data_IF_192329407351
#
_entry.id   IF_192329407351
#
_cell.length_a   1.000
_cell.length_b   1.000
_cell.length_c   1.000
_cell.angle_alpha   90.00
_cell.angle_beta   90.00
_cell.angle_gamma   90.00
#
_symmetry.space_group_name_H-M   'P 1'
#
loop_
_entity.id
_entity.type
_entity.pdbx_description
1 polymer ?
#
# COMPACT_ATOMS: atom_id res chain seq x y z
N UNK A 1 -23.70 -24.04 2.03
CA UNK A 1 -22.49 -24.12 2.84
C UNK A 1 -22.05 -24.49 3.60
N UNK A 2 -22.75 -24.73 4.90
CA UNK A 2 -22.54 -25.31 6.45
C UNK A 2 -22.03 -26.54 6.07
N UNK A 3 -22.65 -27.59 5.42
CA UNK A 3 -22.09 -29.14 5.65
C UNK A 3 -21.06 -29.33 4.72
N UNK A 4 -20.42 -28.29 4.34
CA UNK A 4 -18.81 -28.59 3.42
C UNK A 4 -17.81 -27.77 4.24
N UNK A 5 -18.35 -26.54 4.71
CA UNK A 5 -17.06 -26.56 5.74
C UNK A 5 -17.05 -27.33 6.87
N UNK A 6 -17.72 -27.51 7.61
CA UNK A 6 -17.27 -28.98 8.30
C UNK A 6 -16.68 -30.11 8.40
N UNK A 7 -16.71 -30.66 6.77
CA UNK A 7 -15.54 -31.65 6.48
C UNK A 7 -14.92 -31.41 6.00
N UNK A 8 -14.62 -29.82 5.58
CA UNK A 8 -12.88 -29.83 5.48
C UNK A 8 -12.41 -29.16 7.11
N UNK A 9 -13.69 -28.86 7.56
CA UNK A 9 -12.56 -28.36 8.92
C UNK A 9 -12.46 -29.68 9.95
N UNK A 10 -12.95 -30.61 9.77
CA UNK A 10 -12.98 -32.34 10.01
C UNK A 10 -11.38 -32.77 9.02
N UNK A 11 -11.15 -32.53 8.39
CA UNK A 11 -10.32 -33.09 7.30
C UNK A 11 -8.55 -32.36 8.54
N UNK A 12 -8.75 -31.13 8.41
CA UNK A 12 -7.84 -30.16 8.59
C UNK A 12 -7.13 -30.57 9.66
N UNK A 13 -8.27 -31.29 10.81
CA UNK A 13 -8.06 -31.89 12.39
C UNK A 13 -7.29 -33.43 12.09
N UNK A 14 -7.53 -33.89 10.69
CA UNK A 14 -6.87 -35.28 10.89
C UNK A 14 -5.59 -34.68 10.71
N UNK A 15 -5.46 -34.05 9.94
CA UNK A 15 -3.79 -33.44 9.34
C UNK A 15 -3.06 -33.07 10.19
N UNK A 16 -3.71 -33.13 11.06
CA UNK A 16 -2.93 -32.70 12.44
C UNK A 16 -2.90 -30.96 12.59
N UNK A 17 -3.98 -30.39 12.27
CA UNK A 17 -3.94 -28.90 12.19
C UNK A 17 -2.60 -27.98 11.86
N UNK A 18 -1.84 -27.38 12.59
CA UNK A 18 -0.71 -26.67 12.13
C UNK A 18 0.46 -27.35 11.98
N UNK A 19 0.19 -28.32 10.48
CA UNK A 19 1.34 -28.96 10.55
C UNK A 19 3.03 -28.31 9.42
N UNK A 20 4.06 -29.13 9.16
CA UNK A 20 5.09 -28.73 8.83
C UNK A 20 4.13 -27.81 7.44
N UNK A 21 4.20 -28.08 6.62
CA UNK A 21 3.51 -27.78 5.64
C UNK A 21 2.33 -26.31 5.88
N UNK A 22 1.47 -26.64 6.47
CA UNK A 22 1.00 -25.32 6.83
C UNK A 22 1.45 -24.07 7.85
N UNK A 23 2.75 -24.38 8.27
CA UNK A 23 3.72 -23.30 8.81
C UNK A 23 4.80 -22.86 7.19
N UNK A 24 4.84 -23.45 6.66
CA UNK A 24 5.47 -22.81 5.40
C UNK A 24 4.55 -21.90 4.19
N UNK A 25 3.59 -22.45 4.31
CA UNK A 25 2.41 -21.23 3.52
C UNK A 25 2.16 -20.63 4.58
N UNK A 26 1.72 -20.26 5.94
CA UNK A 26 1.52 -19.05 6.34
C UNK A 26 2.55 -18.37 6.75
N UNK A 27 4.14 -18.71 6.49
CA UNK A 27 5.29 -18.22 6.75
C UNK A 27 4.73 -17.06 5.23
N UNK A 28 5.03 -18.20 4.03
CA UNK A 28 5.13 -17.34 3.53
C UNK A 28 3.72 -16.41 3.10
N UNK A 29 2.54 -16.38 3.33
CA UNK A 29 1.52 -15.69 3.13
C UNK A 29 1.80 -14.29 4.40
N UNK A 30 2.47 -14.14 5.43
CA UNK A 30 3.10 -13.63 5.98
C UNK A 30 3.98 -12.82 5.30
N UNK A 31 4.86 -12.74 5.30
CA UNK A 31 5.49 -12.42 4.24
C UNK A 31 4.87 -11.81 2.95
N UNK A 32 4.03 -12.24 1.83
CA UNK A 32 3.13 -11.70 1.43
C UNK A 32 2.65 -10.55 1.77
N UNK A 33 1.59 -10.34 3.22
CA UNK A 33 1.44 -9.46 3.84
C UNK A 33 2.30 -8.48 4.05
N UNK A 34 3.43 -8.62 4.76
CA UNK A 34 4.20 -7.53 5.14
C UNK A 34 4.72 -7.21 4.08
N UNK A 35 5.34 -7.52 2.87
CA UNK A 35 5.65 -6.31 1.54
C UNK A 35 4.04 -6.06 1.23
N UNK A 36 3.14 -6.36 1.18
CA UNK A 36 1.82 -5.85 0.39
C UNK A 36 1.45 -4.30 1.14
N UNK A 37 1.80 -4.47 2.69
CA UNK A 37 1.86 -3.31 3.46
C UNK A 37 2.92 -2.24 2.85
N UNK A 38 4.25 -2.82 2.85
CA UNK A 38 5.45 -1.95 2.63
C UNK A 38 4.88 -1.16 1.13
N UNK A 39 4.28 -2.02 0.20
CA UNK A 39 4.08 -0.97 -0.88
C UNK A 39 2.92 -0.04 -0.99
N UNK A 40 1.89 -0.74 -0.35
CA UNK A 40 0.48 -0.02 -0.58
C UNK A 40 0.77 1.27 0.14
N UNK A 41 1.70 1.82 1.40
CA UNK A 41 1.61 2.91 1.99
C UNK A 41 2.69 3.63 1.44
N UNK A 42 3.95 3.11 0.67
CA UNK A 42 4.87 3.79 0.22
C UNK A 42 5.36 5.12 -0.52
N UNK A 43 3.84 5.33 -1.16
CA UNK A 43 3.50 6.64 -1.70
C UNK A 43 3.76 7.73 -0.76
N UNK A 44 3.47 7.79 0.67
CA UNK A 44 3.07 8.38 1.49
C UNK A 44 4.86 8.85 1.80
N UNK A 45 6.13 8.06 1.78
CA UNK A 45 6.92 8.68 1.92
C UNK A 45 7.70 9.45 0.56
N UNK A 46 7.06 8.86 -0.83
CA UNK A 46 7.72 9.49 -2.04
C UNK A 46 6.83 10.90 -2.46
N UNK A 47 5.73 10.90 -1.67
CA UNK A 47 4.84 12.45 -2.08
C UNK A 47 4.69 13.60 -0.41
N UNK A 48 6.37 13.02 -0.04
CA UNK A 48 6.08 13.94 1.46
C UNK A 48 6.43 15.56 0.90
N UNK A 49 6.28 16.39 1.43
CA UNK A 49 6.34 17.74 1.23
C UNK A 49 7.62 18.18 1.68
N UNK A 50 8.41 18.43 1.05
CA UNK A 50 9.90 18.98 1.23
C UNK A 50 9.89 20.57 2.51
N UNK A 51 11.31 20.72 3.12
CA UNK A 51 11.31 21.82 4.19
C UNK A 51 12.19 22.56 3.01
N UNK A 52 12.04 23.50 2.37
CA UNK A 52 12.25 24.30 1.44
C UNK A 52 12.24 26.14 1.79
N UNK A 53 13.20 26.77 1.03
CA UNK A 53 12.88 28.32 0.75
C UNK A 53 13.30 28.41 -0.43
N UNK A 54 12.60 30.11 -0.48
CA UNK A 54 13.28 30.79 -1.21
C UNK A 54 15.18 30.95 -1.65
N UNK A 55 15.61 30.88 -2.54
CA UNK A 55 16.88 31.29 -2.87
C UNK A 55 17.30 32.22 -3.01
N UNK A 56 17.92 33.79 -2.79
CA UNK A 56 18.19 34.56 -2.77
C UNK A 56 19.62 34.92 -3.51
N UNK A 57 19.66 34.99 -4.64
CA UNK A 57 20.97 34.41 -5.32
C UNK A 57 21.72 35.63 -5.09
N UNK A 58 21.42 36.96 -4.23
CA UNK A 58 22.31 37.88 -4.10
C UNK A 58 22.83 38.18 -2.58
N UNK A 59 22.19 37.09 -1.50
CA UNK A 59 22.87 36.61 0.17
C UNK A 59 22.66 35.38 0.24
N UNK A 60 22.22 34.42 -1.00
CA UNK A 60 22.82 33.22 -0.42
C UNK A 60 23.88 33.03 -0.60
N UNK A 61 25.26 32.60 0.26
CA UNK A 61 26.28 32.39 -0.04
C UNK A 61 26.86 31.22 1.38
N UNK A 62 28.01 31.01 1.33
CA UNK A 62 28.70 29.92 3.06
C UNK A 62 27.63 30.28 3.72
N UNK A 63 26.79 30.45 3.92
CA UNK A 63 26.20 31.48 5.62
C UNK A 63 24.78 29.74 5.91
N UNK A 64 25.02 29.87 7.23
CA UNK A 64 24.22 29.00 8.04
C UNK A 64 22.95 29.03 7.41
N UNK A 65 22.10 27.69 7.26
CA UNK A 65 20.87 27.47 6.79
C UNK A 65 19.99 28.60 6.86
N UNK A 66 19.78 29.30 7.98
CA UNK A 66 18.95 30.10 8.33
C UNK A 66 19.74 31.09 9.04
N UNK A 67 19.93 32.61 7.96
CA UNK A 67 20.76 33.83 8.52
C UNK A 67 19.76 34.62 9.01
N UNK A 68 19.78 35.93 10.48
CA UNK A 68 19.37 36.82 10.72
C UNK A 68 18.59 37.92 9.40
N UNK A 69 19.12 37.85 7.98
CA UNK A 69 18.32 38.38 7.13
C UNK A 69 17.45 37.86 6.53
N UNK A 70 17.23 36.83 6.51
CA UNK A 70 15.93 35.65 6.17
C UNK A 70 14.62 36.64 6.00
N UNK A 71 14.41 36.82 7.31
CA UNK A 71 13.23 37.86 7.96
C UNK A 71 12.94 38.78 7.28
N UNK A 72 14.07 39.74 6.48
CA UNK A 72 13.96 40.61 5.45
C UNK A 72 13.37 40.66 3.88
N UNK A 73 13.66 39.05 3.55
CA UNK A 73 14.06 38.82 2.58
C UNK A 73 12.98 37.74 1.87
N UNK A 74 12.05 37.21 3.50
CA UNK A 74 10.96 35.59 2.98
C UNK A 74 10.19 36.82 3.70
N UNK A 75 8.83 36.30 3.58
CA UNK A 75 7.25 36.76 4.25
C UNK A 75 7.52 35.73 5.21
N UNK A 76 7.63 35.91 6.90
CA UNK A 76 7.01 34.67 7.51
C UNK A 76 5.42 34.69 8.28
N UNK A 77 5.28 32.89 8.39
CA UNK A 77 3.94 33.11 8.68
C UNK A 77 3.89 33.16 10.47
N UNK A 78 2.65 33.65 10.87
CA UNK A 78 2.60 34.57 11.59
C UNK A 78 2.22 33.41 13.28
N UNK A 79 2.09 32.33 12.70
CA UNK A 79 1.89 31.36 13.32
C UNK A 79 3.40 30.16 13.92
N UNK A 80 4.27 30.16 13.00
CA UNK A 80 5.14 29.51 13.30
C UNK A 80 6.33 30.24 12.70
N UNK A 81 7.62 30.76 13.44
CA UNK A 81 8.56 31.45 13.15
C UNK A 81 9.78 30.91 11.68
N UNK A 82 8.82 30.51 10.77
CA UNK A 82 8.70 29.59 9.56
C UNK A 82 8.91 30.63 8.42
N UNK A 83 10.16 30.62 7.37
CA UNK A 83 10.05 31.13 6.21
C UNK A 83 8.34 30.90 5.33
N UNK A 84 7.55 31.76 4.73
CA UNK A 84 6.41 31.36 3.82
C UNK A 84 7.18 30.89 2.58
N UNK A 85 6.84 29.64 2.03
CA UNK A 85 7.19 28.86 0.88
C UNK A 85 6.71 29.88 -0.23
N UNK A 86 7.69 29.59 -1.50
CA UNK A 86 7.25 30.34 -2.34
C UNK A 86 7.34 31.62 -2.96
N UNK A 87 7.16 32.23 -2.11
CA UNK A 87 6.99 33.82 -2.05
C UNK A 87 8.19 34.74 -1.92
N UNK A 88 8.96 35.69 -2.04
CA UNK A 88 9.96 36.55 -1.67
C UNK A 88 9.71 38.02 -2.01
N UNK A 89 10.47 38.35 -1.56
CA UNK A 89 10.27 40.26 -1.56
C UNK A 89 11.32 40.58 -2.39
N UNK A 90 10.61 41.87 -3.18
CA UNK A 90 11.29 42.29 -4.02
C UNK A 90 12.73 43.06 -4.28
N UNK A 91 13.75 42.48 -4.58
CA UNK A 91 14.97 43.54 -4.35
C UNK A 91 15.15 44.82 -5.38
N UNK A 92 15.97 45.62 -4.48
CA UNK A 92 15.68 47.00 -4.59
C UNK A 92 17.25 47.72 -6.05
N UNK A 93 18.23 46.66 -5.03
CA UNK A 93 19.66 47.18 -5.44
C UNK A 93 20.21 47.26 -6.95
N UNK A 94 19.59 47.45 -7.83
CA UNK A 94 19.93 46.59 -9.31
C UNK A 94 21.53 46.90 -9.52
N UNK A 95 22.78 48.26 -8.68
CA UNK A 95 23.48 48.77 -9.19
C UNK A 95 24.65 48.56 -8.51
N UNK A 96 25.33 47.04 -7.30
CA UNK A 96 26.05 47.47 -6.91
C UNK A 96 26.32 45.53 -6.31
N UNK A 97 26.64 44.45 -7.40
CA UNK A 97 27.37 43.14 -6.46
C UNK A 97 27.40 43.85 -5.13
N UNK A 98 26.99 42.75 -4.04
CA UNK A 98 26.83 42.80 -2.92
C UNK A 98 28.72 42.72 -2.27
N UNK A 99 29.31 43.58 -2.02
CA UNK A 99 31.04 43.46 -2.62
C UNK A 99 31.20 42.54 -0.95
N UNK A 100 30.35 42.02 -0.08
CA UNK A 100 30.80 41.47 1.28
C UNK A 100 29.94 40.23 1.34
N UNK A 101 29.01 39.89 0.96
CA UNK A 101 28.03 39.04 1.33
C UNK A 101 26.66 39.50 2.57
N UNK A 102 26.83 41.44 2.86
CA UNK A 102 25.88 41.21 3.92
C UNK A 102 24.71 41.74 3.41
N UNK A 103 23.59 41.09 3.64
CA UNK A 103 22.52 41.17 2.69
C UNK A 103 21.96 42.32 4.09
N UNK A 104 21.41 43.78 3.86
CA UNK A 104 20.62 44.32 4.92
C UNK A 104 19.45 44.41 4.62
N UNK A 105 18.52 45.07 5.81
CA UNK A 105 17.27 44.85 5.53
C UNK A 105 16.73 45.73 4.58
N UNK A 106 17.38 47.64 4.45
CA UNK A 106 17.26 47.59 3.27
C UNK A 106 17.28 47.56 1.95
N UNK A 107 17.81 46.29 1.59
CA UNK A 107 17.81 46.12 0.05
C UNK A 107 16.43 44.96 -0.30
N UNK A 108 15.64 45.14 0.60
CA UNK A 108 14.23 44.11 0.48
C UNK A 108 13.12 45.25 0.65
N UNK A 109 12.19 45.22 -0.57
CA UNK A 109 10.63 45.62 -0.37
C UNK A 109 9.60 45.03 0.16
N UNK A 110 9.53 45.07 1.04
CA UNK A 110 8.39 44.24 1.87
C UNK A 110 6.92 44.83 1.55
N UNK A 111 6.75 45.64 0.66
CA UNK A 111 5.73 46.09 -0.06
C UNK A 111 5.05 45.29 -1.45
N UNK A 112 6.43 44.98 -2.03
CA UNK A 112 6.38 44.37 -2.78
C UNK A 112 6.46 42.58 -3.18
N UNK A 113 5.25 41.63 -3.07
CA UNK A 113 5.76 40.23 -2.91
C UNK A 113 5.80 39.66 -4.29
N UNK A 114 6.61 38.54 -4.67
CA UNK A 114 6.71 38.06 -6.33
C UNK A 114 7.04 36.65 -5.95
N UNK A 115 6.92 35.40 -7.24
CA UNK A 115 7.15 34.57 -7.22
C UNK A 115 8.70 33.94 -6.92
N UNK A 116 8.91 32.99 -6.49
CA UNK A 116 10.57 32.47 -6.52
C UNK A 116 11.09 32.09 -7.75
N UNK A 117 12.11 32.35 -8.07
CA UNK A 117 12.52 32.22 -9.42
C UNK A 117 13.77 30.81 -9.19
N UNK A 118 14.25 30.38 -7.81
CA UNK A 118 15.03 29.18 -7.39
C UNK A 118 14.10 29.03 -5.48
N UNK A 119 15.43 27.84 -5.28
CA UNK A 119 14.66 27.43 -4.51
C UNK A 119 16.10 26.80 -3.56
N UNK A 120 16.19 27.08 -2.24
CA UNK A 120 17.29 26.63 -1.41
C UNK A 120 16.63 25.22 -0.72
N UNK A 121 16.76 24.08 -0.54
CA UNK A 121 16.55 23.13 0.29
C UNK A 121 17.32 22.96 1.41
N UNK A 122 17.04 22.83 2.35
CA UNK A 122 17.44 22.22 3.95
C UNK A 122 18.02 20.97 3.85
N UNK A 123 17.52 20.02 3.45
CA UNK A 123 17.76 18.51 3.02
C UNK A 123 18.52 18.36 1.95
N UNK A 124 19.56 17.45 2.15
CA UNK A 124 19.92 17.28 0.67
C UNK A 124 18.90 16.01 0.07
N UNK A 125 17.34 15.48 0.43
CA UNK A 125 16.55 14.77 0.15
C UNK A 125 16.13 15.15 -1.41
N UNK A 126 15.82 14.01 -1.87
CA UNK A 126 15.26 14.12 -3.12
C UNK A 126 13.89 13.78 -3.32
N UNK A 127 12.94 14.34 -2.55
CA UNK A 127 11.79 13.69 -3.36
C UNK A 127 11.09 13.56 -4.47
N UNK A 128 9.61 13.33 -4.94
CA UNK A 128 8.80 13.67 -5.88
C UNK A 128 8.77 15.10 -6.48
N UNK A 129 8.33 15.24 -5.27
CA UNK A 129 7.96 17.36 -5.54
C UNK A 129 8.93 18.17 -5.76
N UNK A 130 10.65 17.74 -5.41
CA UNK A 130 11.61 18.49 -5.54
C UNK A 130 11.89 18.00 -7.35
N UNK A 131 11.54 16.62 -7.63
CA UNK A 131 12.15 16.24 -9.29
C UNK A 131 11.29 16.80 -10.67
N UNK A 132 9.95 17.39 -9.82
CA UNK A 132 9.01 17.22 -10.66
C UNK A 132 8.44 18.72 -10.66
N UNK A 133 9.50 19.41 -9.76
CA UNK A 133 8.88 20.92 -9.70
C UNK A 133 7.63 21.64 -8.62
N UNK A 134 6.95 20.35 -8.03
CA UNK A 134 5.23 20.75 -7.59
C UNK A 134 6.00 20.59 -6.21
N UNK A 135 6.25 22.20 -5.67
CA UNK A 135 6.59 22.72 -4.49
C UNK A 135 5.23 23.78 -4.13
N UNK A 136 5.20 24.77 -5.13
CA UNK A 136 4.19 26.17 -4.59
C UNK A 136 3.02 25.45 -4.69
N UNK A 137 1.51 26.23 -4.18
CA UNK A 137 0.41 25.85 -3.64
C UNK A 137 -0.36 25.67 -4.63
N UNK A 138 0.01 26.22 -6.12
CA UNK A 138 -0.80 25.93 -7.28
C UNK A 138 -0.74 24.47 -7.76
N UNK A 139 0.24 24.01 -7.37
CA UNK A 139 0.62 22.52 -7.73
C UNK A 139 1.39 21.49 -6.70
N UNK A 140 0.76 22.04 -5.50
CA UNK A 140 1.22 21.08 -4.10
C UNK A 140 0.37 20.30 -3.83
N UNK A 141 -1.10 20.19 -4.55
CA UNK A 141 -2.14 19.74 -4.78
C UNK A 141 -2.05 18.36 -5.53
N UNK A 142 -1.06 18.25 -6.09
CA UNK A 142 -0.81 16.74 -6.94
C UNK A 142 -0.24 16.26 -6.03
N UNK A 143 0.59 16.15 -5.13
CA UNK A 143 1.18 15.62 -4.12
C UNK A 143 0.34 14.45 -3.51
N UNK A 144 -1.17 15.27 -3.33
CA UNK A 144 -2.35 14.83 -2.62
C UNK A 144 -2.99 13.69 -3.24
N UNK A 145 -2.95 14.17 -4.89
CA UNK A 145 -3.71 13.38 -6.01
C UNK A 145 -2.47 12.06 -5.82
N UNK A 146 -1.44 11.88 -5.55
CA UNK A 146 -0.82 10.77 -5.63
C UNK A 146 -1.87 9.49 -4.89
N UNK A 147 -1.79 9.85 -3.72
CA UNK A 147 -2.54 8.89 -2.99
C UNK A 147 -4.37 8.62 -2.97
N UNK A 148 -4.30 9.83 -3.93
CA UNK A 148 -5.99 9.60 -4.24
C UNK A 148 -6.01 8.59 -5.36
N UNK A 149 -4.93 8.96 -6.29
CA UNK A 149 -4.94 7.66 -7.34
C UNK A 149 -4.81 6.29 -6.99
N UNK A 150 -3.82 6.25 -6.06
CA UNK A 150 -3.62 5.20 -4.94
C UNK A 150 -4.63 4.33 -4.73
N UNK A 151 -5.72 5.09 -3.88
CA UNK A 151 -7.25 4.96 -3.97
C UNK A 151 -8.33 4.57 -4.63
N UNK A 152 -7.95 5.28 -5.12
CA UNK A 152 -8.85 4.81 -7.21
C UNK A 152 -8.58 3.77 -7.14
N UNK A 153 -7.53 3.45 -7.48
CA UNK A 153 -7.03 2.35 -8.06
C UNK A 153 -6.75 1.21 -7.47
N UNK A 154 -6.98 0.72 -6.15
CA UNK A 154 -7.45 -0.05 -5.41
C UNK A 154 -8.80 -0.55 -5.47
N UNK A 155 -9.60 0.44 -5.41
CA UNK A 155 -11.17 0.42 -5.44
C UNK A 155 -11.58 -0.05 -6.93
N UNK A 156 -11.19 0.16 -8.01
CA UNK A 156 -10.96 -0.08 -9.29
C UNK A 156 -10.63 -2.36 -8.83
N UNK A 157 -9.33 -1.76 -8.69
CA UNK A 157 -8.75 -3.15 -8.26
C UNK A 157 -9.58 -4.45 -7.86
N UNK A 158 -10.15 -3.98 -6.48
CA UNK A 158 -10.54 -4.86 -5.91
C UNK A 158 -12.19 -5.89 -6.55
N UNK A 159 -13.14 -4.68 -7.59
CA UNK A 159 -13.85 -5.15 -8.67
C UNK A 159 -13.52 -6.17 -9.30
N UNK A 160 -11.78 -5.76 -10.32
CA UNK A 160 -11.22 -6.74 -10.94
C UNK A 160 -11.00 -7.87 -10.28
N UNK A 161 -10.41 -7.46 -9.08
CA UNK A 161 -9.87 -9.13 -8.21
C UNK A 161 -10.69 -9.89 -8.00
N UNK A 162 -11.47 -9.51 -7.44
CA UNK A 162 -13.34 -10.43 -6.73
C UNK A 162 -13.55 -11.42 -8.16
N UNK A 163 -13.39 -10.67 -9.25
CA UNK A 163 -14.03 -11.25 -10.42
C UNK A 163 -13.12 -12.48 -11.01
N UNK A 164 -11.51 -12.06 -10.88
CA UNK A 164 -10.18 -12.90 -11.33
C UNK A 164 -9.89 -14.35 -10.19
N UNK A 165 -10.52 -13.86 -9.01
CA UNK A 165 -10.08 -14.73 -7.65
C UNK A 165 -10.75 -15.61 -7.77
N UNK A 166 -12.14 -15.46 -7.88
CA UNK A 166 -13.11 -16.24 -8.23
C UNK A 166 -13.34 -17.18 -9.36
N UNK A 167 -12.95 -16.88 -10.71
CA UNK A 167 -12.58 -17.56 -12.01
C UNK A 167 -11.44 -17.77 -12.15
N UNK A 168 -9.93 -17.68 -11.70
CA UNK A 168 -8.62 -18.43 -11.74
C UNK A 168 -8.31 -18.45 -10.65
N UNK A 169 -8.74 -18.50 -8.97
CA UNK A 169 -8.39 -18.80 -8.09
C UNK A 169 -7.46 -17.57 -7.69
N UNK A 170 -7.56 -18.16 -6.16
CA UNK A 170 -6.70 -16.76 -5.19
C UNK A 170 -5.26 -17.24 -5.19
N UNK A 171 -4.95 -17.90 -5.60
CA UNK A 171 -2.95 -18.03 -5.54
C UNK A 171 -2.44 -17.69 -6.80
N UNK A 172 -3.48 -17.58 -8.08
CA UNK A 172 -3.14 -16.83 -9.26
C UNK A 172 -3.31 -14.93 -8.91
N UNK A 173 -4.39 -14.72 -8.09
CA UNK A 173 -4.31 -13.00 -7.37
C UNK A 173 -2.92 -12.46 -7.05
N UNK A 174 -2.75 -13.88 -5.99
CA UNK A 174 -1.62 -13.57 -5.07
C UNK A 174 -0.26 -13.20 -5.10
N UNK A 175 -0.29 -14.47 -6.69
CA UNK A 175 1.08 -14.10 -7.20
C UNK A 175 1.39 -13.33 -8.27
N UNK A 176 0.28 -13.03 -9.23
CA UNK A 176 0.67 -12.57 -10.39
C UNK A 176 -0.01 -11.12 -10.24
N UNK A 177 -0.49 -10.65 -9.33
CA UNK A 177 -1.30 -9.57 -8.29
C UNK A 177 -0.02 -8.73 -8.00
N UNK A 178 0.71 -9.46 -7.14
CA UNK A 178 1.74 -9.01 -6.50
C UNK A 178 3.05 -9.16 -7.15
N UNK A 179 3.77 -9.79 -7.77
CA UNK A 179 4.55 -9.65 -8.97
C UNK A 179 4.23 -8.57 -9.90
N UNK A 180 3.30 -8.51 -10.34
CA UNK A 180 2.67 -7.45 -11.12
C UNK A 180 2.66 -6.34 -10.87
N UNK A 181 2.29 -5.69 -9.25
CA UNK A 181 2.32 -4.79 -8.50
C UNK A 181 3.95 -4.02 -8.90
N UNK A 182 4.76 -5.36 -7.70
CA UNK A 182 6.24 -5.22 -8.35
C UNK A 182 7.01 -4.45 -9.35
N UNK A 183 6.33 -4.86 -10.32
CA UNK A 183 6.82 -4.64 -11.93
C UNK A 183 6.64 -3.58 -12.12
N UNK A 184 5.58 -2.93 -12.08
CA UNK A 184 4.67 -1.76 -12.72
C UNK A 184 5.22 -0.65 -11.20
N UNK A 185 5.54 -1.23 -10.06
CA UNK A 185 6.28 0.12 -9.09
C UNK A 185 7.73 0.04 -9.85
N UNK A 186 8.61 -0.79 -9.89
CA UNK A 186 9.79 -0.76 -10.50
C UNK A 186 9.59 0.36 -11.95
N UNK A 187 8.66 -0.09 -12.64
CA UNK A 187 8.67 0.91 -14.26
C UNK A 187 8.22 2.42 -13.33
N UNK A 188 7.58 2.50 -12.72
CA UNK A 188 7.28 3.84 -12.22
C UNK A 188 8.33 4.81 -11.85
N UNK A 189 9.62 4.20 -11.40
CA UNK A 189 11.09 4.54 -11.30
C UNK A 189 11.59 5.78 -12.65
N UNK A 190 10.87 5.33 -13.32
CA UNK A 190 11.45 5.63 -14.95
C UNK A 190 10.24 6.74 -15.80
N UNK A 191 9.62 6.98 -14.90
CA UNK A 191 8.54 8.00 -15.50
C UNK A 191 9.05 9.37 -15.09
N UNK A 192 9.16 9.78 -16.66
CA UNK A 192 10.01 10.63 -17.29
C UNK A 192 9.05 11.99 -17.20
N UNK A 193 7.48 12.17 -16.02
CA UNK A 193 7.04 13.36 -15.93
C UNK A 193 5.73 12.80 -14.41
N UNK A 194 5.27 13.40 -14.27
CA UNK A 194 4.37 13.37 -12.76
C UNK A 194 2.88 12.68 -13.37
N UNK A 195 2.39 13.06 -15.05
CA UNK A 195 1.56 12.28 -15.21
C UNK A 195 1.83 10.94 -15.53
N UNK A 196 2.73 10.49 -15.99
CA UNK A 196 3.62 8.98 -15.85
C UNK A 196 3.37 8.33 -14.72
N UNK A 197 3.84 9.16 -14.23
CA UNK A 197 4.02 8.79 -12.03
C UNK A 197 2.73 8.23 -11.95
N UNK A 198 1.65 9.37 -12.04
CA UNK A 198 0.42 8.68 -11.27
C UNK A 198 -0.99 7.96 -12.44
N UNK A 199 -0.41 7.65 -13.28
CA UNK A 199 -0.63 6.24 -14.33
C UNK A 199 0.05 5.03 -13.63
N UNK A 200 1.03 4.92 -13.72
CA UNK A 200 1.70 4.03 -12.78
C UNK A 200 1.29 3.88 -11.59
N UNK A 201 1.21 4.48 -10.54
CA UNK A 201 0.27 4.87 -8.86
C UNK A 201 -0.58 4.03 -8.93
N UNK A 202 -1.77 4.46 -10.31
CA UNK A 202 -3.29 3.80 -10.20
C UNK A 202 -3.17 2.62 -10.66
N UNK A 203 -2.31 2.17 -11.73
CA UNK A 203 -1.70 0.93 -12.25
C UNK A 203 -1.39 -0.35 -11.02
N UNK A 204 -0.27 0.50 -10.46
CA UNK A 204 -0.04 -0.92 -9.63
C UNK A 204 -0.73 -1.18 -8.35
N UNK A 205 -1.62 -0.28 -7.50
CA UNK A 205 -2.58 -0.29 -6.74
C UNK A 205 -3.69 -1.31 -7.42
N UNK A 206 -4.15 -1.02 -8.66
CA UNK A 206 -5.14 -2.13 -9.44
C UNK A 206 -4.47 -3.42 -9.10
N UNK A 207 -3.53 -3.56 -9.33
CA UNK A 207 -2.87 -5.13 -8.91
C UNK A 207 -2.50 -5.43 -7.82
N UNK A 208 -1.97 -4.42 -6.90
CA UNK A 208 -1.82 -4.90 -5.46
C UNK A 208 -3.28 -5.34 -4.83
N UNK A 209 -4.39 -4.59 -5.58
CA UNK A 209 -5.82 -4.74 -5.01
C UNK A 209 -6.37 -6.14 -4.59
N UNK A 210 -6.86 -6.61 -3.72
CA UNK A 210 -7.86 -7.86 -2.77
C UNK A 210 -6.50 -8.61 -2.76
N UNK A 211 -4.90 -8.71 -2.82
CA UNK A 211 -4.33 -9.50 -1.87
C UNK A 211 -4.37 -9.50 -0.78
N UNK A 212 -4.62 -8.84 0.24
CA UNK A 212 -4.66 -8.64 1.40
C UNK A 212 -6.27 -9.79 1.73
N UNK A 213 -6.81 -9.23 1.49
CA UNK A 213 -8.07 -10.40 1.26
C UNK A 213 -7.96 -11.84 0.73
N UNK A 214 -7.54 -12.32 -0.04
CA UNK A 214 -6.91 -13.30 -0.68
C UNK A 214 -5.93 -14.27 0.29
N UNK A 215 -5.05 -13.26 0.93
CA UNK A 215 -3.94 -14.16 1.99
C UNK A 215 -5.08 -14.37 3.17
N UNK A 216 -5.91 -13.51 3.60
CA UNK A 216 -6.56 -13.71 4.62
C UNK A 216 -7.40 -15.33 4.16
N UNK A 217 -8.01 -14.95 3.43
CA UNK A 217 -8.85 -16.61 2.94
C UNK A 217 -8.27 -17.82 3.42
N UNK A 218 -7.19 -17.46 2.02
CA UNK A 218 -5.87 -19.17 2.11
C UNK A 218 -5.40 -19.30 3.92
N UNK A 219 -5.14 -18.14 4.44
CA UNK A 219 -4.57 -18.31 5.70
C UNK A 219 -5.72 -18.89 6.81
N UNK A 220 -6.71 -18.70 6.71
CA UNK A 220 -8.23 -19.46 7.94
C UNK A 220 -8.22 -20.42 7.25
N UNK A 221 -8.57 -21.04 5.63
CA UNK A 221 -8.09 -21.81 4.95
C UNK A 221 -7.29 -23.11 5.61
N UNK A 222 -6.29 -22.46 6.04
CA UNK A 222 -4.79 -23.37 6.36
C UNK A 222 -4.97 -23.54 8.22
N UNK A 223 -6.14 -23.21 8.86
CA UNK A 223 -5.88 -23.17 10.11
C UNK A 223 -7.62 -24.09 10.52
N UNK A 224 -7.18 -24.76 12.00
CA UNK A 224 -8.64 -25.02 12.37
C UNK A 224 -9.44 -23.74 12.85
N UNK A 225 -10.64 -23.89 13.00
CA UNK A 225 -11.68 -23.21 13.06
C UNK A 225 -11.15 -22.10 14.61
N UNK A 226 -10.81 -22.93 15.74
CA UNK A 226 -10.88 -22.29 16.67
C UNK A 226 -9.00 -21.60 16.76
N UNK A 227 -7.89 -21.57 15.55
CA UNK A 227 -7.16 -20.61 15.60
C UNK A 227 -6.90 -19.74 14.53
N UNK A 228 -8.46 -19.33 13.40
CA UNK A 228 -8.98 -18.42 13.05
C UNK A 228 -8.45 -17.39 13.59
N UNK A 229 -9.22 -16.73 14.22
CA UNK A 229 -8.67 -15.73 15.22
C UNK A 229 -7.69 -15.15 15.47
N UNK A 230 -6.94 -15.77 15.76
CA UNK A 230 -5.62 -15.91 16.27
C UNK A 230 -4.47 -15.30 15.11
N UNK A 231 -5.05 -16.38 13.90
CA UNK A 231 -4.46 -16.27 12.16
C UNK A 231 -4.12 -14.66 11.69
N UNK A 232 -5.91 -13.92 12.43
CA UNK A 232 -6.26 -12.98 11.46
C UNK A 232 -5.53 -11.49 12.49
N UNK A 233 -5.35 -12.15 13.87
CA UNK A 233 -4.22 -11.38 14.63
C UNK A 233 -2.86 -11.03 14.52
N UNK A 234 -2.51 -12.66 13.74
CA UNK A 234 -1.14 -12.65 13.55
C UNK A 234 -0.61 -11.98 12.18
N UNK A 235 -1.80 -11.84 10.94
CA UNK A 235 -1.81 -11.15 9.52
C UNK A 235 -1.98 -9.72 9.94
N UNK A 236 -2.72 -9.34 11.20
CA UNK A 236 -2.55 -7.78 10.94
C UNK A 236 -1.26 -7.31 11.72
N UNK A 237 -0.54 -8.36 12.15
CA UNK A 237 0.84 -7.90 13.19
C UNK A 237 1.75 -7.69 11.98
N UNK A 238 1.80 -8.77 10.93
CA UNK A 238 2.32 -8.70 9.61
C UNK A 238 2.33 -7.28 9.36
N UNK A 239 0.59 -7.01 8.93
CA UNK A 239 1.01 -5.62 8.21
C UNK A 239 1.72 -4.53 8.85
N UNK A 240 1.44 -4.57 9.92
CA UNK A 240 1.70 -3.33 10.90
C UNK A 240 3.41 -3.46 10.87
N UNK A 241 4.14 -4.48 10.76
CA UNK A 241 5.41 -4.93 11.14
C UNK A 241 6.01 -4.59 9.38
N UNK A 242 5.10 -4.41 8.23
CA UNK A 242 5.81 -4.01 6.75
C UNK A 242 5.62 -2.40 6.96
N UNK A 243 4.45 -1.86 7.60
CA UNK A 243 4.69 -0.21 7.89
C UNK A 243 5.80 0.24 8.19
N UNK A 244 6.21 -0.52 9.73
CA UNK A 244 7.75 -0.05 10.35
C UNK A 244 8.74 -0.66 9.23
N UNK A 245 8.42 -1.23 8.70
CA UNK A 245 9.69 -2.05 7.66
C UNK A 245 9.66 -0.70 6.73
N UNK A 246 8.40 0.31 6.42
CA UNK A 246 8.69 1.22 5.28
C UNK A 246 9.62 1.94 5.99
N UNK A 247 8.84 2.80 7.21
CA UNK A 247 9.77 3.70 7.59
C UNK A 247 10.84 4.10 8.17
N UNK A 248 11.60 2.27 8.21
CA UNK A 248 13.04 2.16 7.87
C UNK A 248 13.64 2.54 6.98
N UNK A 249 13.05 1.70 5.98
CA UNK A 249 13.55 2.09 4.55
C UNK A 249 13.65 3.04 4.31
N UNK A 250 12.70 4.31 4.45
CA UNK A 250 12.66 5.74 4.50
C UNK A 250 13.49 6.87 5.11
N UNK A 251 13.67 6.39 6.34
CA UNK A 251 14.93 6.68 6.72
C UNK A 251 15.89 6.83 6.31
N UNK A 252 16.53 5.06 6.12
CA UNK A 252 17.71 4.67 5.13
C UNK A 252 17.96 5.07 4.35
N UNK A 253 17.16 5.95 3.19
CA UNK A 253 17.02 5.92 1.71
C UNK A 253 16.33 7.47 1.62
N UNK A 254 16.89 9.05 1.25
CA UNK A 254 16.12 9.95 1.26
C UNK A 254 15.99 10.14 -0.26
N UNK A 255 16.30 9.35 -1.10
CA UNK A 255 15.78 9.44 -2.63
C UNK A 255 14.47 8.52 -3.02
N UNK A 256 13.20 9.54 -3.70
CA UNK A 256 12.39 8.53 -3.76
C UNK A 256 12.51 7.31 -4.87
N UNK A 257 13.39 7.38 -6.02
CA UNK A 257 13.70 6.10 -7.11
C UNK A 257 14.27 4.94 -6.23
N UNK A 258 15.37 5.31 -4.82
CA UNK A 258 15.95 4.40 -4.44
C UNK A 258 14.81 3.31 -3.40
N UNK A 259 13.66 4.25 -2.56
CA UNK A 259 12.80 4.09 -2.18
C UNK A 259 11.92 3.02 -2.95
N UNK A 260 11.66 3.13 -4.03
CA UNK A 260 10.94 2.30 -4.87
C UNK A 260 11.48 0.95 -5.21
N UNK A 261 12.55 1.26 -6.00
CA UNK A 261 13.43 0.15 -5.65
C UNK A 261 13.57 -0.72 -4.42
N UNK A 262 13.75 -0.31 -3.33
CA UNK A 262 13.91 -1.43 -2.20
C UNK A 262 12.10 -2.00 -1.60
N UNK A 263 11.39 -0.98 -1.96
CA UNK A 263 10.00 -1.48 -1.36
C UNK A 263 9.63 -2.26 -2.63
N UNK A 264 9.45 -2.15 -3.73
CA UNK A 264 9.12 -3.06 -4.94
C UNK A 264 9.85 -4.03 -5.42
N UNK A 265 11.07 -4.26 -5.59
CA UNK A 265 12.01 -5.17 -5.41
C UNK A 265 12.04 -6.30 -5.20
N UNK A 266 11.63 -6.58 -3.49
CA UNK A 266 11.07 -7.98 -3.27
C UNK A 266 10.23 -8.22 -3.65
N UNK A 267 8.80 -7.74 -4.01
CA UNK A 267 7.50 -8.10 -4.32
C UNK A 267 7.51 -8.79 -5.88
N UNK A 268 8.56 -8.75 -6.74
CA UNK A 268 8.45 -9.25 -7.90
C UNK A 268 9.56 -10.57 -7.55
N UNK A 269 9.94 -11.04 -6.51
CA UNK A 269 10.64 -12.26 -6.42
C UNK A 269 9.46 -13.30 -5.73
N UNK A 270 8.00 -12.90 -5.69
CA UNK A 270 7.03 -13.22 -4.93
C UNK A 270 6.30 -14.09 -6.00
N UNK A 271 6.59 -14.36 -7.64
CA UNK A 271 6.28 -14.95 -8.44
C UNK A 271 7.00 -16.58 -8.08
N UNK A 272 8.41 -16.51 -7.50
CA UNK A 272 8.94 -17.29 -6.81
C UNK A 272 7.86 -18.62 -6.21
N UNK A 273 7.46 -17.73 -5.25
CA UNK A 273 6.34 -18.67 -4.31
C UNK A 273 5.25 -19.83 -4.98
N UNK A 274 4.59 -19.45 -6.71
CA UNK A 274 4.43 -20.67 -7.06
C UNK A 274 4.28 -21.05 -7.17
N UNK A 275 5.40 -22.15 -6.96
CA UNK A 275 5.35 -23.69 -6.59
C UNK A 275 5.23 -24.28 -5.11
N UNK A 276 5.08 -22.93 -4.39
CA UNK A 276 4.98 -23.47 -2.58
C UNK A 276 3.37 -23.48 -2.25
N UNK A 277 3.00 -22.11 -2.90
CA UNK A 277 1.79 -21.63 -2.12
C UNK A 277 0.32 -22.75 -2.65
N UNK A 278 -0.41 -23.56 -1.98
CA UNK A 278 -1.67 -24.24 -2.24
C UNK A 278 -2.62 -23.00 -2.96
N UNK A 279 -3.14 -23.72 -3.93
CA UNK A 279 -4.62 -22.87 -4.10
C UNK A 279 -5.55 -23.56 -3.40
N UNK A 280 -6.46 -22.22 -2.85
CA UNK A 280 -7.56 -22.36 -1.92
C UNK A 280 -8.67 -24.24 -2.28
N UNK A 281 -8.74 -24.59 -1.10
CA UNK A 281 -9.22 -25.82 -1.24
C UNK A 281 -11.08 -25.66 -1.37
N UNK A 282 -11.17 -24.69 -0.78
CA UNK A 282 -12.47 -24.53 -1.24
C UNK A 282 -12.88 -23.92 -2.47
N UNK A 283 -11.78 -22.91 -3.44
CA UNK A 283 -12.01 -22.59 -4.62
C UNK A 283 -11.99 -24.05 -5.61
N UNK A 284 -10.78 -24.94 -5.57
CA UNK A 284 -10.60 -25.85 -5.77
C UNK A 284 -12.15 -26.91 -6.30
N UNK A 285 -12.68 -27.28 -4.92
CA UNK A 285 -13.98 -27.50 -4.62
C UNK A 285 -15.13 -27.68 -5.08
N UNK A 286 -15.22 -25.36 -4.97
CA UNK A 286 -16.45 -24.98 -5.65
C UNK A 286 -16.51 -24.88 -7.10
N UNK A 287 -15.30 -25.62 -7.64
CA UNK A 287 -14.99 -25.41 -9.57
C UNK A 287 -15.35 -26.90 -9.70
N UNK A 288 -15.40 -27.91 -8.82
CA UNK A 288 -15.77 -29.44 -9.45
C UNK A 288 -14.41 -29.82 -9.52
N UNK A 289 -13.12 -29.90 -9.21
CA UNK A 289 -11.89 -30.22 -9.36
C UNK A 289 -11.06 -31.13 -8.17
N UNK A 290 -12.16 -32.28 -7.79
CA UNK A 290 -12.19 -33.14 -6.81
C UNK A 290 -10.52 -33.54 -6.66
N UNK A 291 -10.30 -33.99 -7.89
CA UNK A 291 -9.22 -35.16 -8.05
C UNK A 291 -8.07 -34.08 -7.50
N UNK A 292 -7.79 -32.58 -7.94
CA UNK A 292 -7.10 -31.08 -7.47
C UNK A 292 -7.14 -31.57 -6.24
N UNK A 293 -7.99 -31.28 -5.78
CA UNK A 293 -8.18 -31.10 -4.10
C UNK A 293 -7.72 -32.42 -3.13
N UNK A 294 -8.29 -33.24 -4.10
CA UNK A 294 -7.87 -34.93 -2.86
C UNK A 294 -6.19 -35.12 -3.01
N UNK A 295 -5.77 -34.61 -4.36
CA UNK A 295 -3.96 -34.65 -4.45
C UNK A 295 -3.29 -33.56 -3.87
N UNK A 296 -3.86 -32.21 -3.26
CA UNK A 296 -3.45 -31.33 -2.30
C UNK A 296 -3.51 -31.84 -1.07
N UNK A 297 -4.87 -32.18 -0.63
CA UNK A 297 -4.62 -32.98 0.30
C UNK A 297 -3.77 -34.16 1.16
N UNK A 298 -3.43 -35.09 0.29
CA UNK A 298 -2.53 -35.70 0.08
C UNK A 298 -1.53 -35.89 0.56
N UNK A 299 -0.71 -34.83 -0.56
CA UNK A 299 0.59 -34.10 -0.19
C UNK A 299 0.32 -33.52 0.96
N UNK A 300 -0.23 -32.79 1.59
CA UNK A 300 0.00 -32.11 3.22
C UNK A 300 -0.04 -33.01 3.75
N UNK A 301 -0.57 -34.15 4.04
CA UNK A 301 -1.00 -35.32 4.69
C UNK A 301 0.46 -36.08 4.63
N UNK A 302 1.11 -36.00 3.43
CA UNK A 302 2.37 -36.95 3.74
C UNK A 302 3.25 -36.24 3.61
N UNK A 303 3.10 -34.94 3.83
CA UNK A 303 4.45 -34.10 4.37
C UNK A 303 4.26 -33.96 5.85
N UNK A 304 2.87 -34.10 6.78
CA UNK A 304 2.94 -33.89 7.43
C UNK A 304 2.71 -34.97 8.52
N UNK A 305 3.38 -36.24 8.24
CA UNK A 305 3.50 -37.65 7.97
C UNK A 305 1.72 -38.38 8.85
N UNK A 306 1.05 -37.98 8.35
CA UNK A 306 -0.59 -38.23 8.84
C UNK A 306 -1.07 -39.44 7.84
N UNK A 307 -2.24 -39.79 7.96
CA UNK A 307 -2.83 -40.88 7.40
C UNK A 307 -4.39 -40.47 6.93
N UNK A 308 -4.26 -39.78 5.61
CA UNK A 308 -5.76 -39.15 5.37
C UNK A 308 -7.03 -40.65 5.09
N UNK A 309 -7.85 -40.74 5.88
CA UNK A 309 -8.57 -41.83 5.58
C UNK A 309 -9.51 -41.51 4.61
N UNK A 310 -9.52 -42.45 3.14
CA UNK A 310 -10.19 -42.85 2.14
C UNK A 310 -11.96 -42.85 2.63
N UNK A 311 -12.24 -43.07 3.47
CA UNK A 311 -13.75 -42.21 4.22
C UNK A 311 -14.12 -41.11 3.67
N UNK A 312 -12.81 -39.98 4.35
CA UNK A 312 -12.73 -38.95 4.93
C UNK A 312 -12.66 -38.34 3.39
N UNK A 313 -12.42 -38.73 2.31
CA UNK A 313 -11.96 -38.10 0.96
C UNK A 313 -13.61 -38.25 0.71
N UNK A 314 -14.20 -39.48 0.61
CA UNK A 314 -15.60 -40.07 -0.13
C UNK A 314 -16.39 -39.19 0.32
N UNK A 315 -16.54 -38.37 1.51
CA UNK A 315 -17.18 -37.10 1.90
C UNK A 315 -16.81 -36.25 1.37
N UNK A 316 -15.48 -35.84 1.40
CA UNK A 316 -15.30 -34.66 0.21
C UNK A 316 -15.98 -34.69 -1.04
N UNK A 317 -15.89 -36.02 -2.02
CA UNK A 317 -16.76 -36.41 -3.34
C UNK A 317 -17.90 -35.51 -3.05
N UNK A 318 -19.24 -36.16 -2.19
CA UNK A 318 -20.49 -36.02 -1.83
C UNK A 318 -20.67 -34.29 -2.01
N UNK A 319 -19.68 -33.45 -0.96
CA UNK A 319 -20.11 -32.15 -0.79
C UNK A 319 -19.50 -31.35 -2.36
N UNK A 320 -18.70 -32.24 -3.08
CA UNK A 320 -18.73 -30.98 -3.96
C UNK A 320 -19.50 -31.54 -4.97
N UNK A 321 -20.26 -32.75 -5.37
CA UNK A 321 -21.35 -32.99 -6.13
C UNK A 321 -23.05 -32.13 -5.87
N UNK A 322 -22.86 -31.96 -4.29
CA UNK A 322 -24.38 -31.37 -4.10
C UNK A 322 -23.76 -29.58 -3.91
N UNK A 323 -22.52 -29.25 -4.21
CA UNK A 323 -22.29 -27.63 -4.66
C UNK A 323 -21.87 -26.95 -5.87
N UNK A 324 -22.23 -28.37 -7.01
CA UNK A 324 -22.20 -28.17 -8.39
C UNK A 324 -23.53 -27.92 -8.60
N UNK A 325 -24.66 -28.95 -7.94
CA UNK A 325 -26.33 -28.69 -8.54
C UNK A 325 -26.73 -27.19 -7.93
N UNK A 326 -26.02 -26.46 -7.00
CA UNK A 326 -26.38 -25.32 -6.52
C UNK A 326 -25.82 -24.28 -7.34
N UNK A 327 -24.78 -24.48 -8.02
CA UNK A 327 -24.34 -22.72 -8.51
C UNK A 327 -24.81 -22.71 -9.79
N UNK A 328 -25.93 -23.33 -10.68
CA UNK A 328 -26.42 -23.08 -11.73
C UNK A 328 -27.32 -21.70 -11.27
N UNK A 329 -27.69 -21.62 -10.31
CA UNK A 329 -28.98 -20.50 -10.58
C UNK A 329 -28.92 -19.36 -9.63
N UNK A 330 -27.24 -18.98 -9.27
CA UNK A 330 -26.85 -18.05 -7.89
C UNK A 330 -26.34 -16.82 -8.45
N UNK A 331 -25.77 -16.23 -8.91
CA UNK A 331 -25.21 -15.33 -9.32
C UNK A 331 -26.47 -13.82 -8.82
N UNK A 332 -27.30 -13.55 -9.93
CA UNK A 332 -28.43 -13.06 -9.50
C UNK A 332 -28.64 -12.71 -8.48
N UNK A 333 -29.03 -14.41 -7.41
CA UNK A 333 -29.64 -14.07 -6.10
C UNK A 333 -29.15 -13.56 -4.94
N UNK A 334 -27.56 -13.79 -5.32
CA UNK A 334 -26.96 -13.46 -4.42
C UNK A 334 -26.67 -11.55 -4.00
N UNK A 335 -26.23 -11.16 -5.42
CA UNK A 335 -26.30 -9.56 -5.19
C UNK A 335 -27.90 -9.19 -4.69
N UNK A 336 -28.59 -9.92 -4.90
CA UNK A 336 -30.38 -9.26 -4.27
C UNK A 336 -30.57 -9.91 -2.61
N UNK A 337 -29.08 -10.59 -2.18
CA UNK A 337 -29.40 -10.74 -1.02
C UNK A 337 -29.19 -9.79 0.39
N UNK A 338 -30.49 -9.28 0.62
CA UNK A 338 -30.49 -8.71 1.96
C UNK A 338 -29.47 -8.60 2.69
N UNK A 339 -28.86 -9.82 3.34
CA UNK A 339 -27.91 -9.63 4.28
C UNK A 339 -26.26 -9.66 3.64
N UNK A 340 -26.08 -9.78 2.10
CA UNK A 340 -25.47 -9.23 1.74
C UNK A 340 -24.48 -7.88 1.39
N UNK A 341 -26.10 -7.23 1.06
CA UNK A 341 -26.36 -5.69 0.96
C UNK A 341 -26.19 -5.17 2.76
N UNK A 342 -26.58 -5.97 3.21
CA UNK A 342 -26.13 -5.49 4.54
C UNK A 342 -24.61 -5.58 5.41
N UNK A 343 -24.45 -6.31 5.11
CA UNK A 343 -22.62 -6.69 5.86
C UNK A 343 -21.85 -5.61 4.81
N UNK A 344 -22.45 -5.90 3.71
CA UNK A 344 -21.28 -4.59 2.66
C UNK A 344 -21.47 -3.84 3.14
N UNK A 345 -22.86 -2.99 3.30
CA UNK A 345 -22.73 -1.61 3.91
C UNK A 345 -22.55 -1.17 4.78
N UNK A 346 -22.29 -2.48 6.11
CA UNK A 346 -21.44 -2.36 7.37
C UNK A 346 -20.20 -2.34 7.19
N UNK A 347 -19.32 -2.71 6.75
CA UNK A 347 -18.22 -2.95 6.19
C UNK A 347 -17.70 -2.33 5.23
N UNK A 348 -18.57 -1.15 4.46
CA UNK A 348 -18.22 -0.23 4.11
C UNK A 348 -18.44 0.83 4.97
N UNK A 349 -19.29 1.31 6.09
CA UNK A 349 -19.70 2.23 7.01
C UNK A 349 -18.40 2.32 7.81
N UNK A 350 -18.48 0.74 8.32
CA UNK A 350 -16.81 0.96 9.31
C UNK A 350 -15.57 0.93 8.97
N UNK A 351 -15.13 1.06 6.79
CA UNK A 351 -14.60 1.37 6.67
C UNK A 351 -14.20 2.75 6.64
N UNK A 352 -15.38 3.30 6.16
CA UNK A 352 -15.64 5.33 6.05
C UNK A 352 -15.20 5.14 7.28
N UNK A 353 -15.95 5.03 8.83
CA UNK A 353 -15.40 5.10 9.82
C UNK A 353 -14.06 5.33 10.18
N UNK A 354 -13.55 4.34 9.74
CA UNK A 354 -11.77 4.12 9.98
C UNK A 354 -11.08 5.08 8.98
N UNK A 355 -11.41 5.58 8.05
CA UNK A 355 -11.26 6.31 7.25
C UNK A 355 -11.76 7.94 7.71
N UNK A 356 -12.50 8.19 8.49
CA UNK A 356 -12.88 9.52 8.89
C UNK A 356 -12.11 9.73 10.34
N UNK A 357 -11.88 8.51 11.48
CA UNK A 357 -11.20 8.50 12.14
C UNK A 357 -9.21 8.74 11.47
N UNK A 358 -8.76 8.20 10.65
CA UNK A 358 -7.51 8.51 10.58
C UNK A 358 -7.44 10.01 9.75
N UNK A 359 -8.52 10.62 8.63
CA UNK A 359 -8.28 11.35 8.62
C UNK A 359 -8.65 12.80 9.92
N UNK A 360 -9.18 12.19 10.45
CA UNK A 360 -9.55 13.31 11.52
C UNK A 360 -8.14 13.34 12.24
N UNK A 361 -7.74 12.32 12.36
CA UNK A 361 -6.33 12.13 13.08
C UNK A 361 -5.00 12.52 12.63
N UNK A 362 -5.23 12.24 11.09
CA UNK A 362 -4.13 13.41 10.15
C UNK A 362 -4.38 14.89 10.03
N UNK A 363 -5.65 15.43 10.11
CA UNK A 363 -5.81 16.28 10.17
C UNK A 363 -5.25 17.47 11.59
N UNK A 364 -5.76 16.58 12.65
CA UNK A 364 -5.38 17.20 14.11
C UNK A 364 -3.80 16.89 13.85
N UNK A 365 -3.31 16.14 13.76
CA UNK A 365 -1.49 15.88 13.42
C UNK A 365 -1.46 17.07 12.60
N UNK A 366 -1.47 17.65 11.62
CA UNK A 366 -1.33 18.81 10.93
C UNK A 366 -1.63 19.96 11.12
N UNK A 367 -2.96 20.31 12.20
CA UNK A 367 -3.22 21.30 13.02
C UNK A 367 -2.08 21.50 14.51
N UNK A 368 -1.64 20.14 14.60
CA UNK A 368 -0.64 20.39 15.84
C UNK A 368 0.40 20.90 15.30
N UNK A 369 1.28 20.62 13.83
CA UNK A 369 2.48 20.76 13.68
C UNK A 369 2.39 22.03 13.08
N UNK A 370 1.21 22.66 13.04
CA UNK A 370 1.50 24.20 12.42
C UNK A 370 1.31 25.18 13.12
N UNK A 371 0.79 24.92 14.74
CA UNK A 371 0.81 25.38 15.86
C UNK A 371 1.97 25.44 16.56
#
# INVERSE_FOLDING_TARGET
>A
MVAGDDVLDDIISQIGGIGKQQKIVLTCLFVIMLLHSVTHIAYVFTSMDTDYRCLIPECDGNIPDDPDWLKYAVPFTSSVDRPEKCLMYKYMNTSSKILNGSCNFSSFNKSAITPCSSYYFYDNDYYLGREFDLLCDENLWILSLVGTMNTVGMFIGLLVTGFISDRYGRKCVLIFGMSGCGVIGLIKTLSPSIVWYLVFELTEAIFSAGTCGCVFIIAIESVLPNKRALMGCILNISYALGEVLLALIAWSCQYWRSLIYYTYGPCVMIVLLYWILPESLRWTLSKGRIEESKQALRNIATVNKQKLSENTLKRLENVAEYSDNCNSHKFIEILKSKSLFWSFNLVLSIDLLYWQIWSYSSIQFHLYTNE
#
